data_IF_219156856462
#
_entry.id   IF_219156856462
#
_cell.length_a   1.000
_cell.length_b   1.000
_cell.length_c   1.000
_cell.angle_alpha   90.00
_cell.angle_beta   90.00
_cell.angle_gamma   90.00
#
_symmetry.space_group_name_H-M   'P 1'
#
loop_
_entity.id
_entity.type
_entity.pdbx_description
1 polymer ?
#
# COMPACT_ATOMS: atom_id res chain seq x y z
N UNK A 1 -6.19 12.63 -31.84
CA UNK A 1 -5.43 13.86 -32.39
C UNK A 1 -4.25 12.90 -32.44
N UNK A 2 -3.71 12.71 -33.76
CA UNK A 2 -2.92 12.12 -34.19
C UNK A 2 -1.42 12.29 -34.14
N UNK A 3 -0.41 11.79 -34.18
CA UNK A 3 1.21 11.38 -34.27
C UNK A 3 2.05 12.79 -34.30
N UNK A 4 3.60 12.64 -33.29
CA UNK A 4 4.42 12.57 -34.06
C UNK A 4 5.65 11.84 -32.90
N UNK A 5 6.16 11.08 -32.93
CA UNK A 5 7.39 10.43 -33.08
C UNK A 5 8.41 11.31 -33.50
N UNK A 6 9.41 11.54 -32.59
CA UNK A 6 10.74 11.92 -32.97
C UNK A 6 11.64 11.14 -32.10
N UNK A 7 12.39 10.18 -32.92
CA UNK A 7 14.05 9.21 -32.45
C UNK A 7 15.27 10.53 -32.59
N UNK A 8 15.92 10.80 -31.65
CA UNK A 8 17.89 10.62 -32.12
C UNK A 8 18.00 10.06 -30.95
N UNK A 9 19.31 9.30 -31.33
CA UNK A 9 20.24 9.09 -31.02
C UNK A 9 21.74 9.98 -31.37
N UNK A 10 22.54 10.22 -30.08
CA UNK A 10 24.22 10.00 -30.08
C UNK A 10 24.73 10.92 -30.79
N UNK A 11 25.51 12.04 -29.77
CA UNK A 11 26.74 12.25 -29.79
C UNK A 11 27.24 13.86 -30.80
N UNK A 12 28.78 13.67 -30.57
CA UNK A 12 28.88 14.99 -29.71
C UNK A 12 29.90 15.93 -30.00
N UNK A 13 30.27 17.07 -28.94
CA UNK A 13 31.04 17.89 -28.51
C UNK A 13 31.18 19.46 -29.28
N UNK A 14 30.93 20.20 -27.90
CA UNK A 14 32.31 21.16 -27.43
C UNK A 14 31.54 22.75 -27.94
N UNK A 15 32.08 23.39 -26.96
CA UNK A 15 32.58 24.85 -27.08
C UNK A 15 31.13 26.37 -26.84
N UNK A 16 31.87 26.65 -25.15
CA UNK A 16 31.48 28.12 -24.89
C UNK A 16 30.30 29.33 -26.09
N UNK A 17 29.87 29.72 -25.08
CA UNK A 17 30.26 31.57 -25.02
C UNK A 17 28.88 32.12 -23.53
N UNK A 18 29.31 33.15 -23.15
CA UNK A 18 29.00 33.82 -22.40
C UNK A 18 27.29 34.58 -21.88
N UNK A 19 26.97 34.23 -20.89
CA UNK A 19 26.31 35.49 -20.70
C UNK A 19 24.84 36.53 -21.07
N UNK A 20 24.35 36.34 -19.91
CA UNK A 20 22.68 37.21 -20.33
C UNK A 20 21.32 36.66 -18.92
N UNK A 21 21.89 37.21 -17.94
CA UNK A 21 20.77 37.24 -17.00
C UNK A 21 19.45 38.90 -17.44
N UNK A 22 18.66 38.23 -17.74
CA UNK A 22 17.38 39.44 -17.24
C UNK A 22 16.23 38.65 -16.43
N UNK A 23 16.10 39.47 -15.63
CA UNK A 23 14.81 39.64 -13.92
C UNK A 23 13.61 39.79 -15.01
N UNK A 24 12.92 39.22 -14.96
CA UNK A 24 11.27 39.82 -14.98
C UNK A 24 10.92 40.26 -13.94
N UNK A 25 9.57 41.72 -14.05
CA UNK A 25 9.19 42.52 -13.36
C UNK A 25 7.56 41.95 -13.22
N UNK A 26 7.58 41.47 -11.71
CA UNK A 26 6.35 41.77 -10.92
C UNK A 26 5.22 42.78 -11.30
N UNK A 27 4.21 42.57 -11.77
CA UNK A 27 3.29 43.95 -12.42
C UNK A 27 2.36 43.50 -11.26
N UNK A 28 2.10 44.45 -9.86
CA UNK A 28 1.00 44.77 -9.36
C UNK A 28 -0.74 44.95 -9.16
N UNK A 29 -1.18 44.58 -9.87
CA UNK A 29 -2.54 45.23 -10.15
C UNK A 29 -3.76 45.89 -8.78
N UNK A 30 -3.78 47.16 -9.08
CA UNK A 30 -4.43 47.77 -7.79
C UNK A 30 -5.76 47.26 -8.52
N UNK A 31 -6.66 47.43 -7.51
CA UNK A 31 -8.09 47.27 -6.94
C UNK A 31 -9.23 48.23 -7.24
N UNK A 32 -10.08 47.37 -7.74
CA UNK A 32 -12.06 48.27 -8.05
C UNK A 32 -12.56 47.84 -6.59
N UNK A 33 -12.46 49.11 -6.25
CA UNK A 33 -14.10 48.96 -5.15
C UNK A 33 -15.50 48.76 -5.76
N UNK A 34 -15.92 47.38 -5.29
CA UNK A 34 -16.89 47.24 -5.04
C UNK A 34 -17.93 47.48 -3.71
N UNK A 35 -19.00 48.61 -3.65
CA UNK A 35 -19.64 48.79 -2.83
C UNK A 35 -20.59 47.79 -2.71
N UNK A 36 -19.72 47.06 -0.94
CA UNK A 36 -21.19 45.52 -0.56
C UNK A 36 -21.48 46.82 1.05
N UNK A 37 -22.48 46.76 1.06
CA UNK A 37 -23.60 47.05 2.17
C UNK A 37 -22.88 46.18 3.12
N UNK A 38 -22.86 47.09 4.77
CA UNK A 38 -22.70 45.99 5.97
C UNK A 38 -23.59 44.95 6.47
N UNK A 39 -23.51 43.76 5.70
CA UNK A 39 -23.80 42.77 6.16
C UNK A 39 -23.36 42.44 7.75
N UNK A 40 -24.40 42.31 8.94
CA UNK A 40 -24.34 41.96 10.53
C UNK A 40 -22.99 41.02 10.41
N UNK A 41 -22.15 41.44 10.87
CA UNK A 41 -21.03 40.77 11.40
C UNK A 41 -21.26 39.90 12.58
N UNK A 42 -22.48 40.27 13.46
CA UNK A 42 -23.19 39.80 14.24
C UNK A 42 -23.50 38.17 14.44
N UNK A 43 -23.87 37.98 13.43
CA UNK A 43 -24.46 36.39 13.71
C UNK A 43 -23.06 35.11 12.90
N UNK A 44 -22.11 35.30 12.70
CA UNK A 44 -20.85 34.40 12.51
C UNK A 44 -20.31 34.54 13.91
N UNK A 45 -19.90 35.38 15.10
CA UNK A 45 -19.54 35.16 16.54
C UNK A 45 -21.12 34.25 17.19
N UNK A 46 -21.89 34.25 17.14
CA UNK A 46 -22.88 33.19 17.49
C UNK A 46 -23.03 32.33 16.70
N UNK A 47 -22.52 31.94 15.70
CA UNK A 47 -22.72 30.71 15.13
C UNK A 47 -21.05 29.77 15.58
N UNK A 48 -20.12 30.73 15.56
CA UNK A 48 -19.27 29.90 15.44
C UNK A 48 -19.06 29.34 17.52
N UNK A 49 -20.12 30.39 18.46
CA UNK A 49 -19.83 30.33 19.61
C UNK A 49 -20.78 29.34 20.31
N UNK A 50 -21.92 28.97 19.29
CA UNK A 50 -23.32 28.02 19.80
C UNK A 50 -22.39 26.65 18.83
N UNK A 51 -21.13 26.69 17.76
CA UNK A 51 -20.87 25.63 17.19
C UNK A 51 -19.39 24.87 18.76
N UNK A 52 -18.85 25.90 19.13
CA UNK A 52 -18.18 25.71 20.21
C UNK A 52 -19.03 25.07 21.96
N UNK A 53 -20.01 25.45 22.21
CA UNK A 53 -21.08 24.99 23.08
C UNK A 53 -21.33 24.20 22.64
N UNK A 54 -21.94 23.60 21.55
CA UNK A 54 -22.31 21.80 21.48
C UNK A 54 -21.17 20.93 21.04
N UNK A 55 -19.80 21.36 21.10
CA UNK A 55 -18.44 20.86 20.87
C UNK A 55 -18.38 20.52 22.63
N UNK A 56 -18.37 21.36 23.63
CA UNK A 56 -18.26 21.10 24.83
C UNK A 56 -19.49 20.23 25.41
N UNK A 57 -20.38 20.60 24.98
CA UNK A 57 -21.77 19.51 25.56
C UNK A 57 -21.55 18.14 25.00
N UNK A 58 -20.76 18.03 23.74
CA UNK A 58 -20.80 16.24 23.21
C UNK A 58 -19.37 15.82 24.27
N UNK A 59 -18.61 16.69 24.44
CA UNK A 59 -17.32 16.11 24.87
C UNK A 59 -17.73 15.82 26.27
N UNK A 60 -18.80 16.64 26.96
CA UNK A 60 -18.97 16.30 28.66
C UNK A 60 -20.17 15.24 28.38
N UNK A 61 -20.23 14.76 27.21
CA UNK A 61 -21.31 13.29 27.01
C UNK A 61 -20.19 11.83 27.04
N UNK A 62 -19.11 12.49 26.26
CA UNK A 62 -18.05 11.35 26.28
C UNK A 62 -17.34 11.39 27.48
N UNK A 63 -16.56 12.42 27.91
CA UNK A 63 -16.36 12.21 29.21
C UNK A 63 -17.02 11.56 30.73
N UNK A 64 -18.07 11.87 30.74
CA UNK A 64 -18.96 10.62 31.54
C UNK A 64 -19.71 9.14 31.26
N UNK A 65 -18.85 8.64 29.74
CA UNK A 65 -18.99 7.36 29.65
C UNK A 65 -17.77 6.29 30.31
N UNK A 66 -18.51 5.43 31.26
CA UNK A 66 -17.91 4.55 31.62
C UNK A 66 -16.56 3.52 31.17
N UNK A 67 -16.34 3.75 29.84
CA UNK A 67 -15.49 3.61 28.98
C UNK A 67 -14.43 4.22 29.05
N UNK A 68 -14.71 5.79 29.27
CA UNK A 68 -13.73 6.65 29.12
C UNK A 68 -12.98 6.67 29.93
N UNK A 69 -13.96 6.88 31.46
CA UNK A 69 -13.15 6.79 32.55
C UNK A 69 -12.18 4.95 32.89
N UNK A 70 -12.64 4.61 32.42
CA UNK A 70 -12.04 3.32 33.15
C UNK A 70 -10.71 3.58 31.94
N UNK A 71 -10.94 3.66 31.01
CA UNK A 71 -9.77 3.71 30.01
C UNK A 71 -8.63 5.32 31.15
N UNK A 72 -8.89 5.93 31.41
CA UNK A 72 -7.98 6.58 31.77
C UNK A 72 -7.18 6.54 33.17
N UNK A 73 -7.94 5.75 34.22
CA UNK A 73 -7.59 5.30 35.22
C UNK A 73 -6.71 4.21 35.29
N UNK A 74 -6.85 3.26 34.35
CA UNK A 74 -5.92 2.38 33.43
C UNK A 74 -4.73 3.11 33.12
N UNK A 75 -4.57 4.53 32.68
CA UNK A 75 -3.34 5.11 32.05
C UNK A 75 -2.55 5.52 33.28
N UNK A 76 -3.33 6.04 34.13
CA UNK A 76 -2.47 6.44 35.85
C UNK A 76 -1.63 5.45 36.62
N UNK A 77 -2.29 3.86 35.96
CA UNK A 77 -1.91 2.59 37.39
C UNK A 77 0.16 2.30 36.67
N UNK A 78 0.82 2.76 36.12
CA UNK A 78 1.96 2.15 35.41
C UNK A 78 2.85 3.28 36.19
N UNK A 79 3.73 2.28 37.65
CA UNK A 79 4.59 3.06 37.77
C UNK A 79 6.28 2.72 37.44
N UNK A 80 6.46 2.34 36.56
CA UNK A 80 7.45 2.11 35.58
C UNK A 80 7.00 2.60 34.13
N UNK A 81 7.59 3.86 33.63
CA UNK A 81 6.93 4.02 33.01
C UNK A 81 7.84 3.33 31.09
N UNK A 82 9.10 2.69 31.69
CA UNK A 82 9.99 2.25 30.46
C UNK A 82 8.94 0.30 30.41
N UNK A 83 8.23 -0.09 31.37
CA UNK A 83 7.29 -1.50 30.81
C UNK A 83 6.07 -1.28 30.37
N UNK A 84 5.37 0.82 30.49
CA UNK A 84 4.67 0.72 29.25
C UNK A 84 5.19 0.94 27.82
N UNK A 85 4.17 0.34 26.94
CA UNK A 85 4.52 0.20 25.58
C UNK A 85 4.15 1.53 25.09
N UNK A 86 3.29 2.27 25.79
CA UNK A 86 2.00 3.28 25.06
C UNK A 86 3.30 4.47 25.35
N UNK A 87 3.64 4.66 26.30
CA UNK A 87 4.92 5.54 26.78
C UNK A 87 5.97 5.56 25.76
N UNK A 88 6.46 4.01 25.42
CA UNK A 88 7.24 4.05 24.31
C UNK A 88 6.99 4.54 22.97
N UNK A 89 5.57 3.74 22.41
CA UNK A 89 5.13 4.19 21.27
C UNK A 89 4.91 5.41 20.93
N UNK A 90 4.44 6.39 21.83
CA UNK A 90 3.76 7.62 21.93
C UNK A 90 4.94 8.74 21.75
N UNK A 91 5.48 9.64 21.26
CA UNK A 91 6.72 10.34 20.92
C UNK A 91 6.58 11.36 21.97
N UNK A 92 5.37 12.16 21.96
CA UNK A 92 5.35 13.44 22.77
C UNK A 92 4.97 13.00 23.98
N UNK A 93 6.21 13.87 25.17
CA UNK A 93 5.40 13.93 26.28
C UNK A 93 4.66 14.85 26.89
N UNK A 94 4.00 14.83 28.23
CA UNK A 94 3.02 15.68 28.75
C UNK A 94 3.22 17.13 28.36
N UNK A 95 4.48 17.24 28.85
CA UNK A 95 5.35 18.55 28.71
C UNK A 95 5.25 19.04 26.84
N UNK A 96 5.29 18.58 26.17
CA UNK A 96 5.50 18.72 24.44
C UNK A 96 3.62 18.59 23.92
N UNK A 97 3.20 18.08 24.92
CA UNK A 97 1.33 17.64 24.89
C UNK A 97 0.87 19.26 24.94
N UNK A 98 1.15 19.71 26.23
CA UNK A 98 0.68 21.31 26.91
C UNK A 98 1.15 22.38 25.74
N UNK A 99 2.82 21.90 25.27
CA UNK A 99 3.24 23.10 24.49
C UNK A 99 2.64 22.88 23.30
N UNK A 100 2.49 21.73 22.55
CA UNK A 100 1.66 21.77 21.07
C UNK A 100 0.21 22.70 21.27
N UNK A 101 -0.89 21.67 22.43
CA UNK A 101 -1.77 22.10 22.39
C UNK A 101 -2.13 23.77 22.36
N UNK A 102 -1.00 24.61 23.03
CA UNK A 102 -1.05 25.85 23.33
C UNK A 102 -0.86 26.18 21.90
N UNK A 103 0.09 26.28 21.11
CA UNK A 103 0.61 26.64 19.65
C UNK A 103 -1.18 26.24 18.65
N UNK A 104 -1.77 25.25 18.79
CA UNK A 104 -2.92 24.75 18.30
C UNK A 104 -4.35 25.35 18.60
N UNK A 105 -3.94 26.57 20.27
CA UNK A 105 -5.16 26.94 20.54
C UNK A 105 -6.36 26.10 20.94
N UNK A 106 -5.92 24.60 21.29
CA UNK A 106 -6.87 24.30 22.57
C UNK A 106 -6.01 23.86 23.40
N UNK A 107 -7.07 23.87 24.86
CA UNK A 107 -7.21 23.95 26.16
C UNK A 107 -6.81 22.24 26.56
N UNK A 108 -7.44 21.57 26.06
CA UNK A 108 -6.77 19.71 26.02
C UNK A 108 -6.85 19.21 24.76
N UNK A 109 -6.32 18.02 24.62
CA UNK A 109 -6.31 16.93 23.78
C UNK A 109 -7.98 17.00 23.17
N UNK A 110 -8.69 16.87 24.05
CA UNK A 110 -10.59 16.55 24.11
C UNK A 110 -11.04 17.48 23.06
N UNK A 111 -10.80 18.77 23.76
CA UNK A 111 -10.76 20.38 22.51
C UNK A 111 -10.69 20.13 21.88
N UNK A 112 -9.44 19.67 21.35
CA UNK A 112 -8.68 19.33 20.18
C UNK A 112 -9.77 18.51 19.40
N UNK A 113 -9.59 17.32 20.05
CA UNK A 113 -10.30 16.58 18.72
C UNK A 113 -11.76 16.64 18.48
N UNK A 114 -12.02 17.64 19.16
CA UNK A 114 -14.00 17.99 18.92
C UNK A 114 -13.96 19.15 17.87
N UNK A 115 -12.82 19.66 17.86
CA UNK A 115 -12.95 21.03 16.79
C UNK A 115 -12.05 20.17 15.69
N UNK A 116 -11.78 19.10 15.31
CA UNK A 116 -10.83 18.85 13.90
C UNK A 116 -11.76 17.74 13.64
N UNK A 117 -12.35 17.33 14.47
CA UNK A 117 -13.78 15.62 13.98
C UNK A 117 -14.77 16.22 14.00
N UNK A 118 -15.88 16.35 12.95
CA UNK A 118 -16.80 16.62 12.92
C UNK A 118 -18.04 15.54 13.73
N UNK A 119 -18.78 16.35 14.75
CA UNK A 119 -19.69 15.44 15.92
C UNK A 119 -20.42 14.14 15.45
N UNK A 120 -21.29 14.05 14.05
CA UNK A 120 -21.99 13.33 13.36
C UNK A 120 -21.13 12.00 13.55
N UNK A 121 -19.60 12.08 13.23
CA UNK A 121 -18.86 11.17 12.68
C UNK A 121 -17.96 10.77 13.83
N UNK A 122 -18.21 11.28 15.17
CA UNK A 122 -17.33 11.13 16.47
C UNK A 122 -17.73 9.72 17.26
N UNK A 123 -17.12 8.50 17.15
CA UNK A 123 -17.52 7.95 17.99
C UNK A 123 -17.49 7.77 19.28
N UNK A 124 -18.50 7.32 20.08
CA UNK A 124 -18.24 7.30 21.36
C UNK A 124 -17.04 6.26 21.53
N UNK A 125 -16.52 6.45 23.19
CA UNK A 125 -15.47 5.39 23.39
C UNK A 125 -16.19 4.21 23.57
N UNK A 126 -15.19 2.98 22.44
CA UNK A 126 -15.81 1.97 22.89
C UNK A 126 -15.12 1.18 23.97
N UNK A 127 -16.58 -0.14 24.44
CA UNK A 127 -15.88 -0.86 25.46
C UNK A 127 -14.54 -1.49 25.01
N UNK A 128 -13.45 -1.83 25.65
CA UNK A 128 -12.27 -1.81 25.72
C UNK A 128 -11.99 -3.39 24.78
N UNK A 129 -11.97 -3.51 23.76
CA UNK A 129 -12.04 -4.93 22.43
C UNK A 129 -11.01 -5.80 23.39
N UNK A 130 -10.22 -5.67 24.24
CA UNK A 130 -8.95 -6.12 25.15
C UNK A 130 -8.98 -6.12 26.82
N UNK A 131 -9.77 -7.18 27.60
CA UNK A 131 -9.73 -6.78 29.25
C UNK A 131 -8.44 -6.82 29.64
N UNK A 132 -7.57 -6.71 28.90
CA UNK A 132 -5.96 -7.01 29.77
C UNK A 132 -5.09 -6.04 29.35
N UNK A 133 -4.67 -5.42 29.58
CA UNK A 133 -3.27 -4.78 28.79
C UNK A 133 -2.14 -5.39 29.60
N UNK A 134 -1.22 -5.87 27.94
CA UNK A 134 -0.43 -6.56 29.08
C UNK A 134 0.77 -5.89 28.27
N UNK A 135 2.05 -6.21 28.95
CA UNK A 135 3.35 -5.97 28.49
C UNK A 135 3.67 -6.25 27.57
N UNK A 136 4.65 -5.33 27.03
CA UNK A 136 5.60 -6.05 25.80
C UNK A 136 6.11 -7.73 26.51
N UNK A 137 6.42 -7.76 27.20
CA UNK A 137 6.80 -9.44 27.92
C UNK A 137 5.74 -10.62 27.70
N UNK A 138 4.87 -9.91 28.67
CA UNK A 138 3.41 -10.41 28.18
C UNK A 138 3.15 -11.17 26.91
N UNK A 139 3.03 -9.85 26.03
CA UNK A 139 2.90 -10.09 24.59
C UNK A 139 2.96 -11.30 23.83
N UNK A 140 4.62 -10.89 24.42
CA UNK A 140 5.78 -12.25 23.56
C UNK A 140 5.42 -13.53 24.00
N UNK A 141 5.16 -13.84 25.83
CA UNK A 141 4.78 -15.01 25.92
C UNK A 141 3.03 -15.66 25.14
N UNK A 142 2.41 -14.87 25.05
CA UNK A 142 1.38 -15.18 24.68
C UNK A 142 0.89 -15.44 23.27
N UNK A 143 2.48 -14.85 22.38
CA UNK A 143 2.15 -15.12 21.28
C UNK A 143 3.39 -16.27 20.83
N UNK A 144 4.02 -16.75 22.05
CA UNK A 144 5.09 -18.10 21.83
C UNK A 144 3.97 -19.09 22.51
N UNK A 145 2.95 -18.98 23.55
CA UNK A 145 2.49 -20.28 23.18
C UNK A 145 1.23 -20.12 22.21
N UNK A 146 0.82 -19.21 22.09
CA UNK A 146 0.27 -19.41 20.21
C UNK A 146 0.68 -20.24 19.24
N UNK A 147 1.99 -19.98 18.78
CA UNK A 147 3.32 -20.61 18.29
C UNK A 147 3.18 -21.74 18.24
N UNK A 148 3.13 -22.27 19.79
CA UNK A 148 3.23 -23.46 20.30
C UNK A 148 2.66 -24.44 19.85
N UNK A 149 1.27 -23.99 19.50
CA UNK A 149 0.21 -24.92 18.78
C UNK A 149 0.55 -25.11 17.41
N UNK A 150 1.31 -24.75 17.13
CA UNK A 150 1.29 -25.09 15.18
C UNK A 150 2.75 -26.10 14.74
N UNK A 151 1.71 -27.01 14.26
CA UNK A 151 2.77 -28.28 13.99
C UNK A 151 4.05 -27.98 12.84
N UNK A 152 5.28 -27.70 13.29
CA UNK A 152 6.36 -27.72 11.98
C UNK A 152 6.41 -29.23 11.39
N UNK A 153 5.87 -29.08 10.32
CA UNK A 153 6.09 -30.34 9.51
C UNK A 153 7.59 -30.22 8.24
N UNK A 154 7.89 -31.25 7.69
CA UNK A 154 8.88 -30.40 6.30
C UNK A 154 7.41 -30.20 5.48
N UNK A 155 7.69 -29.18 4.29
CA UNK A 155 6.47 -29.17 3.27
C UNK A 155 7.35 -29.76 2.17
N UNK A 156 6.09 -31.09 1.47
CA UNK A 156 6.50 -31.13 0.39
C UNK A 156 5.78 -30.90 -0.32
N UNK A 157 4.48 -30.17 -0.14
CA UNK A 157 3.05 -30.36 -1.32
C UNK A 157 3.17 -29.46 -2.43
N UNK A 158 4.34 -28.52 -2.20
CA UNK A 158 4.94 -27.40 -3.13
C UNK A 158 3.79 -26.48 -3.34
N UNK A 159 3.01 -26.11 -4.43
CA UNK A 159 1.68 -25.14 -4.65
C UNK A 159 2.58 -23.35 -4.84
N UNK A 160 4.15 -23.79 -5.62
CA UNK A 160 4.64 -22.39 -5.61
C UNK A 160 5.45 -21.90 -3.62
N UNK A 161 4.96 -22.68 -2.95
CA UNK A 161 5.85 -22.34 -1.81
C UNK A 161 7.01 -23.29 -1.49
N UNK A 162 8.11 -23.05 -1.28
CA UNK A 162 9.04 -24.21 -1.20
C UNK A 162 10.14 -23.85 0.01
N UNK A 163 10.57 -24.84 1.04
CA UNK A 163 11.10 -24.32 2.19
C UNK A 163 12.51 -24.27 1.59
N UNK A 164 13.36 -22.64 2.23
CA UNK A 164 14.90 -22.02 1.93
C UNK A 164 15.35 -21.89 3.00
N UNK A 165 16.38 -21.84 2.91
CA UNK A 165 17.40 -21.73 4.34
C UNK A 165 17.97 -20.51 4.18
N UNK A 166 17.43 -19.45 4.50
CA UNK A 166 17.78 -18.30 5.12
C UNK A 166 19.15 -18.10 5.56
N UNK A 167 20.31 -17.45 4.86
CA UNK A 167 21.51 -17.56 5.08
C UNK A 167 21.44 -16.34 6.69
N UNK A 168 21.84 -16.79 7.79
CA UNK A 168 21.61 -15.93 9.25
C UNK A 168 22.35 -14.81 9.12
N UNK A 169 23.58 -14.18 7.96
CA UNK A 169 23.83 -13.07 8.02
C UNK A 169 22.88 -12.70 7.54
N UNK A 170 22.20 -12.56 6.38
CA UNK A 170 20.97 -11.53 5.23
C UNK A 170 19.57 -11.88 6.89
N UNK A 171 19.51 -12.65 7.31
CA UNK A 171 18.39 -12.71 8.44
C UNK A 171 18.88 -11.83 9.53
N UNK A 172 20.01 -11.48 10.33
CA UNK A 172 20.48 -10.76 11.19
C UNK A 172 20.12 -9.48 10.55
N UNK A 173 21.32 -9.12 9.83
CA UNK A 173 21.36 -8.06 9.49
C UNK A 173 20.60 -7.07 8.57
N UNK A 174 19.44 -7.88 7.87
CA UNK A 174 18.65 -7.36 6.56
C UNK A 174 17.25 -7.04 7.30
N UNK A 175 16.98 -8.70 7.81
CA UNK A 175 15.36 -9.08 8.15
C UNK A 175 15.23 -8.25 9.68
N UNK A 176 15.83 -8.86 10.38
CA UNK A 176 16.03 -8.17 11.92
C UNK A 176 16.75 -6.72 12.13
N UNK A 177 16.76 -6.05 10.82
CA UNK A 177 17.72 -4.43 10.99
C UNK A 177 16.36 -3.46 10.81
N UNK A 178 16.33 -2.79 12.17
CA UNK A 178 15.24 -1.39 11.53
C UNK A 178 16.03 -0.56 10.77
N UNK A 179 17.20 -0.26 10.72
CA UNK A 179 17.97 0.40 9.32
C UNK A 179 17.43 0.01 7.85
N UNK A 180 16.59 -1.59 7.79
CA UNK A 180 16.18 -1.77 6.56
C UNK A 180 14.83 -1.54 6.39
N UNK A 181 14.05 -2.14 7.45
CA UNK A 181 12.95 -2.00 7.78
C UNK A 181 12.18 -0.73 7.52
N UNK A 182 12.47 0.07 8.42
CA UNK A 182 12.10 1.07 8.87
C UNK A 182 11.65 2.31 7.73
N UNK A 183 12.62 2.21 7.05
CA UNK A 183 12.48 3.34 5.49
C UNK A 183 11.42 2.86 4.50
N UNK A 184 10.25 3.52 3.90
CA UNK A 184 9.29 3.47 3.19
C UNK A 184 10.07 3.66 1.97
N UNK A 185 9.08 3.56 0.54
CA UNK A 185 9.29 3.85 -0.69
C UNK A 185 10.30 4.93 -0.90
N UNK A 186 11.38 4.74 -1.82
CA UNK A 186 12.59 5.42 -2.04
C UNK A 186 12.23 6.60 -2.80
N UNK A 187 11.59 7.54 -2.63
CA UNK A 187 11.14 8.87 -3.38
C UNK A 187 12.15 9.72 -3.25
N UNK A 188 12.93 9.86 -2.01
CA UNK A 188 14.35 10.73 -2.10
C UNK A 188 15.45 9.71 -2.06
N UNK A 189 16.25 9.45 -3.84
CA UNK A 189 16.82 8.73 -3.99
C UNK A 189 17.90 9.03 -3.52
N UNK A 190 18.76 10.44 -3.27
CA UNK A 190 20.40 10.74 -2.63
C UNK A 190 20.15 9.80 -1.69
N UNK A 191 19.30 9.94 -0.53
CA UNK A 191 19.58 9.29 0.51
C UNK A 191 19.25 7.89 0.84
N UNK A 192 18.85 7.09 -0.25
CA UNK A 192 18.21 5.83 -0.87
C UNK A 192 18.98 5.12 -1.69
N UNK A 193 20.09 5.54 -1.89
CA UNK A 193 21.25 4.58 -3.05
C UNK A 193 21.52 3.43 -2.37
N UNK A 194 21.46 2.94 -0.97
CA UNK A 194 21.98 1.45 -0.97
C UNK A 194 20.63 0.58 -0.67
N UNK A 195 19.31 0.82 -0.47
CA UNK A 195 18.10 0.05 -1.43
C UNK A 195 17.99 -0.19 -2.39
N UNK A 196 17.89 1.33 -3.21
CA UNK A 196 17.85 1.41 -4.81
C UNK A 196 19.07 0.21 -5.42
N UNK A 197 20.54 0.66 -4.98
CA UNK A 197 21.28 -0.87 -5.73
C UNK A 197 20.69 -2.20 -5.30
N UNK A 198 20.22 -2.91 -4.04
CA UNK A 198 19.59 -4.35 -3.58
C UNK A 198 18.65 -4.07 -4.60
N UNK A 199 17.39 -3.17 -4.66
CA UNK A 199 16.70 -3.84 -6.03
C UNK A 199 16.87 -3.35 -7.39
N UNK A 200 18.17 -2.86 -7.78
CA UNK A 200 18.63 -3.43 -8.85
C UNK A 200 19.05 -4.43 -9.41
N UNK A 201 20.32 -5.09 -8.15
CA UNK A 201 20.21 -6.54 -8.43
C UNK A 201 19.25 -7.49 -8.14
N UNK A 202 18.15 -7.26 -7.72
CA UNK A 202 17.01 -7.38 -7.90
C UNK A 202 16.60 -8.13 -9.21
N UNK A 203 16.50 -6.75 -9.89
CA UNK A 203 16.22 -6.80 -11.16
C UNK A 203 17.31 -7.68 -12.37
N UNK A 204 18.32 -7.12 -11.72
CA UNK A 204 19.31 -7.84 -13.02
C UNK A 204 19.38 -9.54 -12.50
N UNK A 205 19.19 -9.85 -11.52
CA UNK A 205 19.12 -11.34 -11.05
C UNK A 205 18.15 -11.90 -11.71
N UNK A 206 16.70 -11.22 -11.66
CA UNK A 206 15.46 -11.93 -12.79
C UNK A 206 15.43 -11.31 -13.98
N UNK A 207 16.34 -10.58 -14.76
CA UNK A 207 16.65 -10.60 -16.13
C UNK A 207 17.62 -11.20 -16.61
N UNK A 208 18.67 -11.69 -15.80
CA UNK A 208 19.14 -12.77 -16.38
C UNK A 208 18.91 -14.39 -16.44
N UNK A 209 18.07 -14.43 -15.38
CA UNK A 209 17.33 -16.13 -14.98
C UNK A 209 16.60 -16.26 -15.91
N UNK A 210 15.35 -15.35 -16.39
CA UNK A 210 15.20 -15.40 -16.93
C UNK A 210 14.83 -15.07 -18.94
N UNK A 211 16.01 -14.12 -18.77
CA UNK A 211 16.41 -14.30 -20.60
C UNK A 211 15.78 -12.54 -20.47
N UNK A 212 14.71 -12.15 -20.00
CA UNK A 212 14.18 -11.28 -20.37
C UNK A 212 14.75 -10.04 -20.72
N UNK A 213 14.60 -9.01 -20.89
CA UNK A 213 15.29 -7.52 -21.33
C UNK A 213 15.04 -6.59 -20.16
N UNK A 214 13.65 -6.63 -19.03
CA UNK A 214 13.39 -5.63 -17.88
C UNK A 214 12.73 -6.45 -17.26
N UNK A 215 13.17 -6.48 -15.58
CA UNK A 215 12.28 -6.83 -14.64
C UNK A 215 12.07 -5.38 -13.77
N UNK A 216 10.77 -5.34 -12.69
CA UNK A 216 10.59 -4.45 -12.11
C UNK A 216 10.62 -4.83 -11.18
N UNK A 217 10.74 -3.80 -9.74
CA UNK A 217 10.92 -4.41 -8.42
C UNK A 217 10.26 -4.87 -7.23
N UNK A 218 9.85 -6.44 -7.71
CA UNK A 218 8.20 -6.93 -7.55
C UNK A 218 7.16 -6.26 -7.69
N UNK A 219 6.47 -7.47 -7.39
CA UNK A 219 4.54 -7.45 -7.43
C UNK A 219 4.72 -8.33 -5.70
N UNK A 220 3.62 -8.31 -5.56
CA UNK A 220 2.68 -9.27 -4.19
C UNK A 220 3.07 -10.58 -3.83
N UNK A 221 2.33 -11.17 -5.05
CA UNK A 221 2.52 -13.07 -4.98
C UNK A 221 2.91 -13.31 -6.83
N UNK A 222 2.92 -14.71 -6.98
CA UNK A 222 2.29 -15.20 -8.19
C UNK A 222 1.32 -15.15 -8.99
N UNK A 223 0.15 -15.07 -7.97
CA UNK A 223 -1.10 -14.87 -8.95
C UNK A 223 -1.32 -13.96 -9.49
N UNK A 224 -1.17 -12.70 -8.48
CA UNK A 224 -1.45 -11.19 -9.03
C UNK A 224 -0.31 -10.68 -9.99
N UNK A 225 0.96 -11.54 -10.02
CA UNK A 225 1.68 -10.85 -10.95
C UNK A 225 1.03 -11.75 -12.62
N UNK A 226 1.21 -12.75 -12.35
CA UNK A 226 0.15 -13.33 -13.31
C UNK A 226 -0.96 -12.69 -14.48
N UNK A 227 -2.03 -12.44 -13.11
CA UNK A 227 -3.26 -11.44 -13.26
C UNK A 227 -2.79 -9.91 -14.21
N UNK A 228 -1.43 -9.38 -13.93
CA UNK A 228 -0.81 -8.24 -14.40
C UNK A 228 -0.25 -8.54 -16.14
N UNK A 229 0.85 -9.62 -15.67
CA UNK A 229 0.67 -10.11 -17.36
C UNK A 229 -0.45 -10.19 -18.05
N UNK A 230 -1.27 -10.90 -18.07
CA UNK A 230 -2.76 -10.82 -18.53
C UNK A 230 -2.83 -9.64 -18.87
N UNK A 231 -3.21 -8.35 -17.61
CA UNK A 231 -3.87 -6.99 -18.29
C UNK A 231 -2.48 -6.74 -18.70
N UNK A 232 -1.35 -6.41 -19.23
CA UNK A 232 -0.48 -6.05 -19.80
C UNK A 232 -0.62 -6.85 -21.10
N UNK A 233 -1.11 -8.20 -21.37
CA UNK A 233 -1.09 -9.01 -23.08
C UNK A 233 -2.31 -7.85 -23.55
N UNK A 234 -3.53 -8.19 -22.99
CA UNK A 234 -4.87 -6.98 -23.19
C UNK A 234 -4.54 -6.00 -23.37
N UNK A 235 -3.85 -5.01 -22.74
CA UNK A 235 -3.06 -3.79 -22.65
C UNK A 235 -2.44 -3.56 -24.26
N UNK A 236 -1.60 -4.58 -24.46
CA UNK A 236 -0.75 -4.26 -25.80
C UNK A 236 -1.07 -4.52 -27.22
N UNK A 237 -2.84 -4.85 -26.73
CA UNK A 237 -3.63 -5.38 -27.99
C UNK A 237 -4.10 -4.29 -28.86
N UNK A 238 -4.20 -3.70 -30.48
CA UNK A 238 -4.77 -2.54 -30.61
C UNK A 238 -6.34 -2.52 -30.13
N UNK A 239 -7.03 -1.42 -30.21
CA UNK A 239 -7.73 -0.89 -29.71
C UNK A 239 -9.50 -1.36 -30.49
N UNK A 240 -8.87 -2.03 -31.46
CA UNK A 240 -9.99 -2.77 -32.49
C UNK A 240 -10.44 -4.07 -31.35
N UNK A 241 -9.24 -4.66 -30.89
CA UNK A 241 -9.40 -5.94 -30.55
C UNK A 241 -9.49 -6.23 -29.09
N UNK A 242 -9.13 -5.63 -28.20
CA UNK A 242 -9.64 -4.99 -26.70
C UNK A 242 -10.54 -4.12 -26.20
N UNK A 243 -11.64 -4.11 -27.28
CA UNK A 243 -13.05 -3.82 -26.87
C UNK A 243 -13.99 -4.70 -26.93
N UNK A 244 -13.58 -6.22 -28.14
CA UNK A 244 -13.92 -6.97 -28.12
C UNK A 244 -15.19 -7.96 -27.15
N UNK A 245 -15.96 -8.23 -27.10
CA UNK A 245 -16.69 -9.01 -26.06
C UNK A 245 -16.27 -9.94 -25.90
N UNK A 246 -16.40 -11.14 -26.47
CA UNK A 246 -15.46 -12.32 -26.57
C UNK A 246 -13.93 -12.75 -26.16
N UNK A 247 -13.45 -11.82 -25.07
CA UNK A 247 -11.81 -11.40 -24.96
C UNK A 247 -11.64 -12.96 -24.70
N UNK A 248 -10.62 -13.91 -24.70
CA UNK A 248 -10.30 -15.35 -24.28
C UNK A 248 -8.63 -15.09 -23.83
N UNK A 249 -8.37 -15.08 -22.77
CA UNK A 249 -7.21 -15.47 -21.95
C UNK A 249 -6.77 -16.65 -22.05
N UNK A 250 -5.71 -17.73 -22.67
CA UNK A 250 -5.79 -19.04 -22.65
C UNK A 250 -4.62 -19.34 -21.26
N UNK A 251 -4.94 -20.28 -20.58
CA UNK A 251 -4.24 -20.55 -19.32
C UNK A 251 -3.72 -22.22 -19.38
N UNK A 252 -2.66 -22.77 -19.18
CA UNK A 252 -2.58 -24.12 -18.83
C UNK A 252 -3.23 -24.81 -17.87
N UNK A 253 -3.48 -25.91 -18.08
CA UNK A 253 -3.80 -26.59 -16.99
C UNK A 253 -3.13 -26.69 -16.06
N UNK A 254 -2.14 -26.96 -15.89
CA UNK A 254 -0.69 -27.15 -14.96
C UNK A 254 -0.07 -26.08 -14.34
N UNK A 255 -0.78 -24.91 -14.55
CA UNK A 255 -1.04 -24.05 -13.70
C UNK A 255 -1.33 -24.07 -12.08
N UNK A 256 -0.87 -23.58 -11.22
CA UNK A 256 -1.10 -23.56 -9.80
C UNK A 256 -2.89 -22.77 -9.95
N UNK A 257 -3.47 -23.72 -8.87
CA UNK A 257 -5.06 -23.68 -8.82
C UNK A 257 -5.27 -22.10 -7.86
N UNK A 258 -4.64 -21.69 -6.88
CA UNK A 258 -4.17 -20.47 -6.66
C UNK A 258 -4.21 -19.26 -7.66
N UNK A 259 -3.00 -19.49 -8.41
CA UNK A 259 -3.34 -18.46 -10.01
C UNK A 259 -4.63 -18.34 -10.84
N UNK A 260 -4.84 -19.42 -10.82
CA UNK A 260 -6.25 -19.36 -11.39
C UNK A 260 -7.35 -18.69 -11.27
N UNK A 261 -7.61 -19.21 -10.10
CA UNK A 261 -8.56 -18.31 -9.40
C UNK A 261 -8.23 -17.00 -9.06
N UNK A 262 -7.10 -16.40 -8.53
CA UNK A 262 -6.74 -14.86 -8.72
C UNK A 262 -6.61 -14.12 -9.73
N UNK A 263 -6.09 -14.84 -10.98
CA UNK A 263 -6.44 -14.50 -12.70
C UNK A 263 -7.81 -14.59 -12.88
N UNK A 264 -8.73 -15.31 -12.83
CA UNK A 264 -10.20 -15.33 -12.55
C UNK A 264 -11.20 -14.16 -11.50
N UNK A 265 -10.72 -13.62 -11.03
CA UNK A 265 -11.20 -12.64 -9.82
C UNK A 265 -10.94 -11.53 -10.69
N UNK A 266 -9.77 -11.11 -11.36
CA UNK A 266 -9.23 -10.12 -11.88
C UNK A 266 -9.93 -9.68 -13.33
N UNK A 267 -9.73 -11.26 -14.07
CA UNK A 267 -10.34 -11.05 -15.52
C UNK A 267 -11.87 -11.01 -15.68
N UNK A 268 -12.74 -11.34 -14.45
CA UNK A 268 -14.15 -10.41 -14.17
C UNK A 268 -14.56 -9.72 -14.67
N UNK A 269 -14.04 -8.44 -14.13
CA UNK A 269 -13.72 -7.16 -14.18
C UNK A 269 -13.57 -6.62 -15.39
N UNK A 270 -12.82 -7.52 -16.15
CA UNK A 270 -12.33 -6.71 -17.60
C UNK A 270 -12.92 -7.32 -18.95
N UNK A 271 -13.69 -8.36 -18.54
CA UNK A 271 -14.96 -9.33 -19.30
C UNK A 271 -14.00 -10.05 -19.78
N UNK A 272 -12.92 -10.79 -19.47
CA UNK A 272 -11.78 -11.19 -20.25
C UNK A 272 -12.11 -13.12 -19.53
N UNK A 273 -12.51 -14.06 -20.33
CA UNK A 273 -12.84 -14.99 -20.60
C UNK A 273 -11.25 -15.80 -20.05
N UNK A 274 -11.37 -16.88 -18.89
CA UNK A 274 -9.65 -17.28 -18.64
C UNK A 274 -10.53 -18.89 -19.33
N UNK A 275 -9.60 -19.44 -20.25
CA UNK A 275 -9.82 -20.72 -20.95
C UNK A 275 -8.84 -21.73 -20.43
N UNK A 276 -9.02 -22.48 -19.77
CA UNK A 276 -7.70 -23.09 -18.93
C UNK A 276 -7.85 -24.74 -20.02
N UNK A 277 -7.05 -25.09 -20.44
CA UNK A 277 -6.48 -26.02 -21.19
C UNK A 277 -4.97 -27.27 -21.20
N UNK A 278 -5.46 -28.69 -21.53
CA UNK A 278 -3.72 -29.26 -21.78
C UNK A 278 -3.30 -28.47 -22.82
N UNK A 279 -2.10 -27.57 -23.16
CA UNK A 279 -1.34 -27.26 -23.76
C UNK A 279 -0.17 -28.13 -24.53
N UNK A 280 0.01 -29.79 -23.76
CA UNK A 280 0.68 -30.36 -24.48
C UNK A 280 -0.02 -31.32 -25.77
N UNK A 281 -1.38 -31.50 -25.47
CA UNK A 281 -2.47 -31.92 -26.37
C UNK A 281 -2.10 -32.04 -27.79
N UNK A 282 -2.06 -32.60 -29.22
CA UNK A 282 -1.41 -32.44 -30.47
C UNK A 282 -2.59 -31.60 -31.18
N UNK A 283 -3.69 -30.97 -30.77
CA UNK A 283 -4.61 -30.42 -30.90
C UNK A 283 -4.75 -29.12 -30.06
N UNK A 284 -4.07 -28.81 -29.24
CA UNK A 284 -3.98 -27.26 -28.73
C UNK A 284 -3.47 -26.06 -29.44
N UNK A 285 -2.79 -26.23 -30.02
CA UNK A 285 -2.20 -25.24 -31.23
C UNK A 285 -3.67 -24.83 -32.19
N UNK A 286 -4.13 -25.59 -32.77
CA UNK A 286 -5.55 -25.46 -33.47
C UNK A 286 -6.79 -24.76 -33.13
N UNK A 287 -7.06 -25.30 -31.63
CA UNK A 287 -7.39 -24.58 -30.72
C UNK A 287 -7.36 -22.85 -29.95
N UNK A 288 -6.30 -22.74 -29.72
CA UNK A 288 -5.49 -21.21 -29.54
C UNK A 288 -5.67 -20.37 -31.20
N UNK A 289 -5.22 -21.15 -32.06
CA UNK A 289 -5.69 -20.39 -33.01
C UNK A 289 -7.00 -20.17 -34.01
N UNK A 290 -7.58 -21.26 -33.08
CA UNK A 290 -9.57 -20.75 -33.78
C UNK A 290 -9.71 -19.50 -32.91
N UNK A 291 -9.46 -18.97 -31.75
CA UNK A 291 -9.94 -17.86 -30.97
C UNK A 291 -9.41 -16.57 -31.94
N UNK A 292 -8.48 -16.82 -32.59
CA UNK A 292 -8.08 -15.36 -33.90
C UNK A 292 -8.15 -13.69 -33.15
N UNK A 293 -8.88 -13.23 -33.36
CA UNK A 293 -8.82 -11.45 -32.85
C UNK A 293 -9.27 -11.62 -31.40
N UNK A 294 -9.66 -12.72 -31.32
CA UNK A 294 -10.31 -12.95 -29.29
C UNK A 294 -9.25 -13.18 -28.48
N UNK A 295 -8.17 -13.68 -29.22
CA UNK A 295 -7.10 -14.13 -28.29
C UNK A 295 -6.74 -13.10 -27.91
N UNK A 296 -6.05 -13.11 -26.14
CA UNK A 296 -5.54 -12.01 -25.87
C UNK A 296 -4.38 -12.39 -25.04
N UNK A 297 -4.05 -13.62 -24.43
CA UNK A 297 -2.97 -14.25 -24.68
C UNK A 297 -2.68 -15.55 -24.15
N UNK A 298 -1.70 -16.41 -23.74
CA UNK A 298 -1.50 -17.79 -23.14
C UNK A 298 -0.78 -17.27 -22.29
N UNK A 299 -1.15 -18.44 -21.28
CA UNK A 299 -0.11 -18.22 -19.95
C UNK A 299 -0.03 -20.40 -19.73
N UNK A 300 1.50 -20.05 -19.18
CA UNK A 300 1.83 -21.55 -19.24
C UNK A 300 2.98 -21.51 -17.84
N UNK A 301 2.97 -22.62 -17.06
CA UNK A 301 4.11 -22.69 -15.95
C UNK A 301 5.32 -23.61 -16.30
N UNK A 302 6.18 -23.01 -16.34
CA UNK A 302 8.02 -23.70 -16.14
C UNK A 302 8.05 -24.06 -14.82
N UNK A 303 9.52 -24.53 -13.98
CA UNK A 303 8.47 -26.48 -14.30
C UNK A 303 7.04 -26.72 -14.16
N UNK A 304 6.16 -27.46 -14.88
CA UNK A 304 4.12 -27.62 -14.68
C UNK A 304 4.19 -28.08 -13.00
N UNK A 305 3.09 -27.92 -12.34
CA UNK A 305 2.64 -28.53 -11.15
C UNK A 305 2.25 -29.63 -11.94
N UNK A 306 2.68 -30.71 -11.01
CA UNK A 306 1.85 -32.12 -11.28
C UNK A 306 0.23 -32.13 -11.24
N UNK A 307 -0.23 -33.10 -12.06
CA UNK A 307 -1.88 -32.91 -12.29
C UNK A 307 -1.91 -33.55 -10.28
N UNK A 308 -3.61 -33.34 -10.17
CA UNK A 308 -4.17 -33.83 -8.55
C UNK A 308 -3.38 -34.93 -8.67
N UNK A 309 -3.39 -36.19 -7.17
CA UNK A 309 -3.64 -35.34 -5.73
C UNK A 309 -2.31 -34.25 -5.45
N UNK A 310 -1.41 -34.12 -6.48
CA UNK A 310 0.28 -33.56 -5.73
C UNK A 310 0.36 -32.20 -4.95
N UNK A 311 -0.73 -31.05 -5.82
CA UNK A 311 -0.89 -30.01 -5.85
C UNK A 311 -1.58 -29.16 -5.33
N UNK A 312 -2.39 -30.66 -4.54
CA UNK A 312 -3.84 -29.80 -3.89
C UNK A 312 -3.11 -29.20 -2.34
N UNK A 313 -3.10 -28.22 -2.17
CA UNK A 313 -3.40 -26.78 -0.98
C UNK A 313 -2.68 -25.42 -1.39
#
# INVERSE_FOLDING_TARGET
MASRLAIVRGAPLKHSLSLGIRSVPFVARRGVASATTPRQLSQTSQAEADGHRRSHAALESLQRDPAYLEMKDAQAENPQPWMDFVARHIGPRDSDIDAMLKTVGADSLDTFISQVIPKDILLPPKKTIQPKKLSESGVANVFKSMSAQNEVKTWMNGGGYYPVEIPAVIKRNLLENPAWYTSYTPYQAEISQGRLESLLNFQTMISDLTGLPVANASLLDEGTAAAEAMTMSWNSLPTARAKRPSKTYVVSDLLHDSTIRVMHGRAEGFGINIEVMDLSAPDAHDKIKAFGDDLVGVMVQAPFCLPPPICLL
#
